data_IF_355998367845
#
_entry.id   IF_355998367845
#
_cell.length_a   1.000
_cell.length_b   1.000
_cell.length_c   1.000
_cell.angle_alpha   90.00
_cell.angle_beta   90.00
_cell.angle_gamma   90.00
#
_symmetry.space_group_name_H-M   'P 1'
#
loop_
_entity.id
_entity.type
_entity.pdbx_description
1 polymer ?
#
# COMPACT_ATOMS: atom_id res chain seq x y z
N UNK A 1 88.18 17.57 56.13
CA UNK A 1 88.80 16.02 56.50
C UNK A 1 87.64 15.37 56.53
N UNK A 2 87.81 13.99 55.92
CA UNK A 2 86.77 13.02 56.18
C UNK A 2 85.05 13.11 56.67
N UNK A 3 84.06 11.99 56.30
CA UNK A 3 84.13 11.39 55.20
C UNK A 3 82.92 10.34 55.73
N UNK A 4 82.10 10.00 55.06
CA UNK A 4 80.97 9.10 54.92
C UNK A 4 79.48 9.21 56.43
N UNK A 5 78.52 9.08 55.71
CA UNK A 5 77.71 7.78 55.28
C UNK A 5 76.42 8.02 54.99
N UNK A 6 75.50 7.88 53.71
CA UNK A 6 73.80 7.31 54.40
C UNK A 6 73.97 6.00 54.66
N UNK A 7 72.87 5.97 55.16
CA UNK A 7 71.42 5.54 53.91
C UNK A 7 69.84 5.40 54.66
N UNK A 8 68.95 5.36 53.98
CA UNK A 8 67.76 5.51 54.03
C UNK A 8 67.17 5.01 55.15
N UNK A 9 65.61 4.83 55.84
CA UNK A 9 64.62 4.49 56.22
C UNK A 9 63.74 5.27 56.29
N UNK A 10 62.48 4.51 56.14
CA UNK A 10 60.71 4.86 55.85
C UNK A 10 60.58 5.04 56.99
N UNK A 11 59.53 5.82 57.81
CA UNK A 11 58.20 5.49 58.45
C UNK A 11 57.12 6.55 57.90
N UNK A 12 55.63 6.76 57.65
CA UNK A 12 55.15 6.96 57.83
C UNK A 12 54.58 7.85 59.13
N UNK A 13 53.99 8.84 59.03
CA UNK A 13 52.70 9.79 59.90
C UNK A 13 52.61 10.80 59.87
N UNK A 14 51.12 10.59 59.13
CA UNK A 14 50.13 11.50 59.58
C UNK A 14 50.06 13.03 59.41
N UNK A 15 49.21 13.10 58.71
CA UNK A 15 48.25 14.46 58.98
C UNK A 15 48.90 15.86 58.60
N UNK A 16 48.54 16.02 57.25
CA UNK A 16 48.21 17.28 57.04
C UNK A 16 47.32 17.54 55.46
N UNK A 17 45.83 17.88 55.86
CA UNK A 17 45.28 19.09 55.00
C UNK A 17 44.57 18.63 53.55
N UNK A 18 43.76 18.35 53.38
CA UNK A 18 42.62 19.34 53.38
C UNK A 18 42.32 19.87 51.77
N UNK A 19 41.05 19.41 51.44
CA UNK A 19 40.63 19.91 50.33
C UNK A 19 41.15 19.69 48.70
N UNK A 20 41.22 18.43 48.55
CA UNK A 20 41.17 18.48 46.94
C UNK A 20 40.31 17.23 46.40
N UNK A 21 38.89 17.36 46.50
CA UNK A 21 37.91 16.19 46.18
C UNK A 21 36.51 16.26 46.27
N UNK A 22 35.91 18.08 46.22
CA UNK A 22 34.52 18.18 45.92
C UNK A 22 34.34 19.26 44.78
N UNK A 23 34.91 19.09 43.74
CA UNK A 23 33.94 19.70 42.36
C UNK A 23 32.55 18.61 42.56
N UNK A 24 31.85 18.44 43.52
CA UNK A 24 30.75 18.19 43.25
C UNK A 24 30.21 18.78 42.30
N UNK A 25 29.96 18.23 41.01
CA UNK A 25 29.04 17.92 39.81
C UNK A 25 27.60 18.60 40.10
N UNK A 26 27.15 19.04 40.83
CA UNK A 26 25.40 19.56 41.01
C UNK A 26 25.30 20.10 39.33
N UNK A 27 24.93 18.60 38.39
CA UNK A 27 24.30 19.07 37.54
C UNK A 27 22.77 18.90 38.12
N UNK A 28 22.38 20.19 38.00
CA UNK A 28 21.01 20.73 38.84
C UNK A 28 20.11 19.33 38.15
N UNK A 29 19.40 18.72 39.45
CA UNK A 29 18.37 17.66 39.33
C UNK A 29 17.27 18.34 38.93
N UNK A 30 17.05 19.49 38.44
CA UNK A 30 16.10 19.54 37.15
C UNK A 30 16.43 18.96 36.03
N UNK A 31 17.62 18.84 35.89
CA UNK A 31 17.88 18.40 33.84
C UNK A 31 18.24 16.98 34.23
N UNK A 32 18.09 16.26 35.35
CA UNK A 32 17.93 14.96 35.79
C UNK A 32 16.59 14.20 35.95
N UNK A 33 15.96 15.25 36.57
CA UNK A 33 14.24 14.69 36.60
C UNK A 33 13.66 15.04 35.26
N UNK A 34 14.13 16.33 34.59
CA UNK A 34 13.45 16.33 33.02
C UNK A 34 14.09 15.11 32.07
N UNK A 35 15.34 14.71 32.38
CA UNK A 35 15.49 13.68 31.57
C UNK A 35 14.43 12.14 31.72
N UNK A 36 14.70 11.83 33.61
CA UNK A 36 13.58 11.18 33.77
C UNK A 36 12.42 11.01 33.26
N UNK A 37 11.65 12.57 33.28
CA UNK A 37 10.27 12.19 32.83
C UNK A 37 10.36 11.75 31.19
N UNK A 38 11.01 12.26 30.41
CA UNK A 38 11.22 12.10 29.30
C UNK A 38 11.32 10.72 29.13
N UNK A 39 12.04 9.63 29.05
CA UNK A 39 12.64 8.62 28.69
C UNK A 39 11.73 7.53 28.84
N UNK A 40 10.48 7.48 29.93
CA UNK A 40 9.31 6.30 29.30
C UNK A 40 7.61 7.13 28.54
N UNK A 41 8.04 8.43 28.08
CA UNK A 41 6.50 8.74 27.82
C UNK A 41 6.43 8.09 26.43
N UNK A 42 6.65 7.60 25.72
CA UNK A 42 6.75 7.02 24.33
C UNK A 42 5.74 5.08 25.02
N UNK A 43 6.30 4.98 26.47
CA UNK A 43 5.72 3.45 26.65
C UNK A 43 4.45 3.71 27.39
N UNK A 44 4.46 4.93 28.15
CA UNK A 44 3.07 5.19 28.49
C UNK A 44 1.80 5.26 28.09
N UNK A 45 2.49 6.41 26.90
CA UNK A 45 1.47 6.47 25.98
C UNK A 45 0.65 5.53 25.38
N UNK A 46 1.51 4.63 24.39
CA UNK A 46 1.14 3.01 24.62
C UNK A 46 0.40 2.15 24.78
N UNK A 47 0.85 2.31 26.43
CA UNK A 47 0.03 1.80 27.64
C UNK A 47 -1.07 2.15 28.22
N UNK A 48 -1.82 4.03 27.89
CA UNK A 48 -2.81 4.33 27.57
C UNK A 48 -3.38 4.03 26.72
N UNK A 49 -3.28 3.90 25.60
CA UNK A 49 -3.83 3.70 24.56
C UNK A 49 -4.51 2.13 24.69
N UNK A 50 -3.34 1.40 25.13
CA UNK A 50 -4.09 -0.47 25.44
C UNK A 50 -5.24 -0.08 26.66
N UNK A 51 -5.15 0.87 27.59
CA UNK A 51 -6.41 0.78 28.21
C UNK A 51 -7.26 1.36 27.53
N UNK A 52 -7.57 2.19 26.46
CA UNK A 52 -8.87 2.56 25.69
C UNK A 52 -8.63 4.04 26.62
N UNK A 53 -7.74 4.16 27.20
CA UNK A 53 -7.67 5.56 27.54
C UNK A 53 -6.86 6.70 26.24
N UNK A 54 -7.64 7.43 25.18
CA UNK A 54 -7.05 8.06 24.06
C UNK A 54 -6.65 9.18 24.51
N UNK A 55 -7.01 9.81 24.91
CA UNK A 55 -7.30 11.68 25.27
C UNK A 55 -5.83 11.16 26.04
N UNK A 56 -5.58 10.61 27.41
CA UNK A 56 -4.26 10.24 27.63
C UNK A 56 -2.76 10.19 27.24
N UNK A 57 -3.02 8.85 26.63
CA UNK A 57 -2.53 8.48 25.07
C UNK A 57 -1.78 9.37 24.76
N UNK A 58 -2.42 9.91 23.49
CA UNK A 58 -2.02 11.38 23.07
C UNK A 58 -1.43 12.34 23.70
N UNK A 59 -1.79 12.47 24.91
CA UNK A 59 -1.01 13.58 25.62
C UNK A 59 0.13 13.45 26.16
N UNK A 60 0.26 12.38 26.13
CA UNK A 60 1.88 11.28 26.88
C UNK A 60 2.93 10.98 25.18
N UNK A 61 2.21 11.10 23.85
CA UNK A 61 2.54 10.48 22.69
C UNK A 61 2.53 11.91 22.58
N UNK A 62 2.33 13.05 22.27
CA UNK A 62 2.32 14.66 21.87
C UNK A 62 3.79 14.48 22.74
N UNK A 63 3.78 14.60 23.93
CA UNK A 63 5.19 14.61 24.41
C UNK A 63 6.28 13.88 24.23
N UNK A 64 6.30 12.58 23.51
CA UNK A 64 7.45 12.05 22.97
C UNK A 64 7.78 12.41 21.98
N UNK A 65 6.80 12.85 20.90
CA UNK A 65 7.29 12.70 19.53
C UNK A 65 7.85 14.89 19.74
N UNK A 66 7.94 15.58 20.92
CA UNK A 66 8.05 17.35 20.32
C UNK A 66 9.59 16.73 21.46
N UNK A 67 9.74 15.46 22.40
CA UNK A 67 11.06 15.15 22.74
C UNK A 67 11.95 14.09 21.97
N UNK A 68 11.99 12.86 22.58
CA UNK A 68 13.28 12.42 22.40
C UNK A 68 12.71 11.34 21.14
N UNK A 69 11.72 11.17 20.64
CA UNK A 69 10.62 10.82 19.79
C UNK A 69 10.28 10.96 18.51
N UNK A 70 11.09 12.10 18.39
CA UNK A 70 10.89 13.45 17.26
C UNK A 70 11.11 12.54 15.44
N UNK A 71 11.74 12.03 15.84
CA UNK A 71 12.47 10.96 14.28
C UNK A 71 11.71 9.40 14.46
N UNK A 72 11.21 9.16 15.37
CA UNK A 72 10.18 7.61 15.85
C UNK A 72 9.03 7.57 15.33
N UNK A 73 8.97 6.59 13.99
CA UNK A 73 7.66 6.50 13.02
C UNK A 73 6.48 5.71 14.03
N UNK A 74 6.76 5.09 15.20
CA UNK A 74 6.06 4.09 15.50
C UNK A 74 5.60 5.66 16.82
N UNK A 75 5.58 6.26 17.54
CA UNK A 75 5.61 7.07 17.73
C UNK A 75 4.72 8.03 17.77
N UNK A 76 4.55 8.41 16.27
CA UNK A 76 4.06 9.46 15.20
C UNK A 76 2.66 8.32 15.08
N UNK A 77 2.61 7.00 14.61
CA UNK A 77 1.28 5.96 14.57
C UNK A 77 0.62 6.16 15.82
N UNK A 78 1.35 5.90 16.82
CA UNK A 78 0.10 5.47 17.84
C UNK A 78 -0.06 6.89 18.35
N UNK A 79 0.27 7.71 18.18
CA UNK A 79 -0.34 9.43 18.22
C UNK A 79 -1.58 9.67 17.73
N UNK A 80 -0.94 9.13 16.16
CA UNK A 80 -2.19 9.55 15.51
C UNK A 80 -3.73 8.34 15.77
N UNK A 81 -3.08 7.18 15.20
CA UNK A 81 -3.94 6.21 16.36
C UNK A 81 -5.46 7.02 17.36
N UNK A 82 -4.28 7.21 18.30
CA UNK A 82 -5.10 8.04 19.73
C UNK A 82 -5.96 9.29 19.39
N UNK A 83 -5.84 10.07 18.37
CA UNK A 83 -6.13 11.45 17.81
C UNK A 83 -7.24 10.73 17.21
N UNK A 84 -7.30 9.66 16.28
CA UNK A 84 -8.52 8.82 15.68
C UNK A 84 -9.23 8.56 16.34
N UNK A 85 -9.07 8.41 17.50
CA UNK A 85 -10.22 7.50 18.46
C UNK A 85 -10.94 8.19 19.40
N UNK A 86 -9.57 9.81 19.64
CA UNK A 86 -10.78 11.15 20.05
C UNK A 86 -11.34 11.33 19.12
N UNK A 87 -11.67 11.08 18.28
CA UNK A 87 -12.60 11.56 16.88
C UNK A 87 -11.81 13.03 16.32
N UNK A 88 -10.34 13.27 16.51
CA UNK A 88 -9.87 14.53 15.93
C UNK A 88 -8.87 13.81 14.57
N UNK A 89 -9.48 14.10 13.88
CA UNK A 89 -9.03 13.13 12.66
C UNK A 89 -8.59 14.09 11.41
N UNK A 90 -8.34 15.24 11.62
CA UNK A 90 -7.61 15.96 10.69
C UNK A 90 -5.91 15.92 11.36
N UNK A 91 -6.02 16.14 12.48
CA UNK A 91 -4.45 15.75 13.18
C UNK A 91 -4.31 14.88 13.35
N UNK A 92 -5.01 13.79 13.11
CA UNK A 92 -4.50 12.18 12.92
C UNK A 92 -3.81 12.16 12.10
N UNK A 93 -4.58 12.93 10.59
CA UNK A 93 -4.10 12.60 9.30
C UNK A 93 -2.64 13.18 9.27
N UNK A 94 -2.39 14.40 9.60
CA UNK A 94 -0.86 14.76 9.78
C UNK A 94 0.11 14.00 10.35
N UNK A 95 -0.73 13.46 11.63
CA UNK A 95 -0.04 12.70 12.19
C UNK A 95 0.46 10.75 11.61
N UNK A 96 -0.42 10.54 10.98
CA UNK A 96 0.15 9.21 9.78
C UNK A 96 1.11 9.78 8.92
N UNK A 97 0.49 10.93 8.29
CA UNK A 97 1.70 11.45 7.42
C UNK A 97 2.88 11.78 7.72
N UNK A 98 3.40 12.27 8.85
CA UNK A 98 4.43 12.18 9.51
C UNK A 98 5.15 10.82 9.35
N UNK A 99 4.45 9.65 10.39
CA UNK A 99 4.90 8.31 10.49
C UNK A 99 5.45 7.85 9.05
N UNK A 100 4.54 8.22 7.75
CA UNK A 100 4.75 7.68 6.75
C UNK A 100 5.88 8.32 6.35
N UNK A 101 6.90 9.27 6.46
CA UNK A 101 7.40 9.84 5.86
C UNK A 101 8.76 9.91 6.75
N UNK A 102 8.85 9.34 7.72
CA UNK A 102 9.91 9.09 8.46
C UNK A 102 10.11 8.13 7.89
N UNK A 103 8.89 6.87 7.90
CA UNK A 103 9.89 5.18 7.69
C UNK A 103 8.60 4.94 6.51
N UNK A 104 8.71 5.02 5.30
CA UNK A 104 7.41 4.86 4.05
C UNK A 104 7.37 3.21 4.01
N UNK A 105 8.77 2.41 4.31
CA UNK A 105 8.92 1.44 3.70
C UNK A 105 8.72 0.36 5.03
N UNK A 106 8.79 0.80 5.96
CA UNK A 106 8.32 0.20 7.41
C UNK A 106 6.76 -0.45 7.46
N UNK A 107 6.56 -1.06 7.88
CA UNK A 107 5.14 -1.65 8.91
C UNK A 107 3.90 -0.29 8.76
N UNK A 108 4.79 0.47 9.79
CA UNK A 108 4.42 1.50 10.42
C UNK A 108 3.96 2.77 9.11
N UNK A 109 4.92 2.72 8.20
CA UNK A 109 4.80 3.70 7.15
C UNK A 109 3.34 3.23 6.00
N UNK A 110 3.61 2.20 5.68
CA UNK A 110 2.68 0.93 5.33
C UNK A 110 1.18 1.38 5.78
N UNK A 111 0.99 1.34 7.18
CA UNK A 111 -0.36 1.17 8.01
C UNK A 111 -0.87 2.78 7.59
N UNK A 112 0.29 3.80 7.34
CA UNK A 112 -0.18 5.21 7.82
C UNK A 112 -0.59 5.66 7.14
N UNK A 113 0.68 5.21 5.85
CA UNK A 113 -0.35 5.40 4.01
C UNK A 113 -1.73 4.85 3.88
N UNK A 114 -1.77 3.79 4.24
CA UNK A 114 -3.44 2.64 4.52
C UNK A 114 -4.50 3.87 4.68
N UNK A 115 -4.06 3.99 5.44
CA UNK A 115 -5.20 4.88 6.87
C UNK A 115 -5.38 6.76 5.88
N UNK A 116 -4.37 6.87 5.55
CA UNK A 116 -4.41 8.31 4.98
C UNK A 116 -4.99 7.76 3.44
N UNK A 117 -4.81 6.88 2.93
CA UNK A 117 -5.63 6.44 1.72
C UNK A 117 -7.29 6.16 1.70
N UNK A 118 -7.58 5.48 3.07
CA UNK A 118 -8.98 5.15 3.44
C UNK A 118 -9.52 7.14 3.87
N UNK A 119 -8.70 7.68 4.31
CA UNK A 119 -9.61 8.79 4.40
C UNK A 119 -9.21 10.17 3.43
N UNK A 120 -9.15 9.73 2.40
CA UNK A 120 -8.67 10.37 0.92
C UNK A 120 -9.67 11.14 0.56
N UNK A 121 -11.12 10.91 0.66
CA UNK A 121 -12.06 11.91 0.32
C UNK A 121 -12.21 13.10 1.45
N UNK A 122 -12.29 12.91 2.50
CA UNK A 122 -11.94 13.87 4.00
C UNK A 122 -10.96 14.62 3.45
N UNK A 123 -9.47 14.33 3.40
CA UNK A 123 -8.60 15.06 3.04
C UNK A 123 -8.62 16.12 1.60
N UNK A 124 -9.16 15.10 0.83
CA UNK A 124 -9.85 15.96 -0.56
C UNK A 124 -10.44 17.27 -0.12
N UNK A 125 -11.69 16.88 0.96
CA UNK A 125 -12.65 18.25 1.23
C UNK A 125 -11.60 19.58 2.11
N UNK A 126 -10.50 19.41 2.32
CA UNK A 126 -9.79 20.28 3.12
C UNK A 126 -8.41 20.91 2.85
N UNK A 127 -8.16 22.02 1.66
CA UNK A 127 -7.23 22.50 0.97
C UNK A 127 -5.91 22.82 1.88
N UNK A 128 -6.21 22.60 3.59
CA UNK A 128 -4.83 22.97 3.99
C UNK A 128 -4.11 21.39 4.57
N UNK A 129 -5.22 20.39 4.85
CA UNK A 129 -4.71 19.01 5.30
C UNK A 129 -3.80 18.80 4.12
N UNK A 130 -5.17 18.76 2.73
CA UNK A 130 -4.29 18.11 1.52
C UNK A 130 -3.01 18.88 1.03
N UNK A 131 -2.43 19.66 1.10
CA UNK A 131 -1.12 20.78 1.71
C UNK A 131 0.00 20.23 1.81
N UNK A 132 -0.72 20.00 3.47
CA UNK A 132 0.42 19.89 4.36
C UNK A 132 0.68 18.47 4.26
N UNK A 133 -0.08 17.35 3.89
CA UNK A 133 0.10 16.12 3.63
C UNK A 133 0.75 15.61 2.51
N UNK A 134 0.88 16.57 1.05
CA UNK A 134 1.59 16.32 0.10
C UNK A 134 2.81 16.98 0.55
N UNK A 135 3.30 18.29 1.60
CA UNK A 135 4.46 18.11 1.86
C UNK A 135 5.34 17.41 2.35
N UNK A 136 4.55 16.52 3.43
CA UNK A 136 5.38 15.28 4.30
C UNK A 136 5.75 14.12 3.42
N UNK A 137 4.86 13.75 2.71
CA UNK A 137 4.94 12.51 1.77
C UNK A 137 5.71 13.31 0.22
N UNK A 138 5.70 14.01 -0.29
CA UNK A 138 7.08 14.66 -0.93
C UNK A 138 8.38 14.76 -0.63
N UNK A 139 8.63 15.21 0.89
CA UNK A 139 9.89 14.87 1.44
C UNK A 139 10.31 13.61 2.06
N UNK A 140 9.30 12.53 2.04
CA UNK A 140 9.97 10.89 1.78
C UNK A 140 10.52 10.91 0.82
N UNK A 141 9.56 10.83 -0.41
CA UNK A 141 10.26 10.52 -1.86
C UNK A 141 11.28 11.29 -2.31
N UNK A 142 11.97 12.47 -2.24
CA UNK A 142 13.00 13.02 -1.69
C UNK A 142 14.17 12.22 -1.26
N UNK A 143 13.78 11.84 0.47
CA UNK A 143 14.68 11.32 1.18
C UNK A 143 15.04 9.71 0.34
N UNK A 144 14.12 8.99 -0.41
CA UNK A 144 14.08 7.89 -0.88
C UNK A 144 15.49 7.63 -2.39
N UNK A 145 15.00 9.22 -3.07
CA UNK A 145 15.88 8.93 -4.46
C UNK A 145 17.23 8.86 -4.27
N UNK A 146 17.89 9.10 -2.68
CA UNK A 146 19.26 9.14 -2.48
C UNK A 146 20.11 8.02 -2.37
N UNK A 147 19.00 6.56 -2.06
CA UNK A 147 19.25 5.69 -1.67
C UNK A 147 19.34 3.87 -2.76
N UNK A 148 19.38 4.51 -4.06
CA UNK A 148 19.33 3.59 -4.67
C UNK A 148 20.02 3.90 -5.97
N UNK A 149 21.00 3.18 -6.76
CA UNK A 149 21.54 3.32 -7.73
C UNK A 149 20.88 2.59 -8.99
N UNK A 150 20.14 3.72 -10.06
CA UNK A 150 19.25 2.71 -10.74
C UNK A 150 19.92 1.57 -11.82
N UNK A 151 19.59 0.56 -11.90
CA UNK A 151 19.54 -0.60 -12.59
C UNK A 151 18.84 -0.81 -14.07
N UNK A 152 19.65 -0.03 -14.79
CA UNK A 152 19.48 -0.05 -16.27
C UNK A 152 19.48 -1.52 -17.03
N UNK A 153 17.97 -1.69 -17.02
CA UNK A 153 17.59 -2.61 -17.95
C UNK A 153 16.97 -2.52 -19.12
N UNK A 154 17.92 -3.29 -20.41
CA UNK A 154 18.74 -3.59 -21.63
C UNK A 154 17.30 -3.84 -22.52
N UNK A 155 17.29 -3.39 -24.14
CA UNK A 155 16.65 -3.76 -24.69
C UNK A 155 16.97 -4.88 -25.55
N UNK A 156 16.70 -5.82 -25.98
CA UNK A 156 16.97 -6.82 -27.12
C UNK A 156 15.36 -7.47 -27.62
N UNK A 157 15.12 -6.80 -28.73
CA UNK A 157 14.83 -7.67 -30.33
C UNK A 157 14.81 -8.91 -30.45
N UNK A 158 13.42 -9.49 -30.73
CA UNK A 158 13.23 -10.79 -31.17
C UNK A 158 12.35 -10.72 -32.16
N UNK A 159 12.41 -10.68 -33.37
CA UNK A 159 11.74 -10.47 -34.99
C UNK A 159 11.42 -12.01 -34.70
N UNK A 160 10.28 -12.36 -35.42
CA UNK A 160 9.72 -13.51 -35.65
C UNK A 160 8.27 -13.35 -36.62
N UNK A 161 8.91 -13.35 -37.80
CA UNK A 161 8.02 -13.15 -38.95
C UNK A 161 7.18 -14.80 -39.06
N UNK A 162 5.84 -15.05 -39.59
CA UNK A 162 5.22 -15.95 -39.59
C UNK A 162 3.86 -15.46 -39.96
N UNK A 163 3.85 -15.82 -41.79
CA UNK A 163 2.63 -15.07 -42.48
C UNK A 163 2.22 -16.60 -42.60
N UNK A 164 0.68 -16.79 -42.72
CA UNK A 164 -0.12 -17.50 -42.74
C UNK A 164 -1.59 -17.41 -43.29
N UNK A 165 -1.31 -17.31 -44.44
CA UNK A 165 -2.69 -16.86 -45.29
C UNK A 165 -3.75 -18.25 -44.89
N UNK A 166 -4.78 -18.41 -44.35
CA UNK A 166 -5.70 -19.63 -43.96
C UNK A 166 -6.82 -18.69 -44.77
N UNK A 167 -7.68 -19.82 -45.66
CA UNK A 167 -8.74 -19.78 -46.72
C UNK A 167 -9.77 -19.06 -46.33
N UNK A 168 -10.82 -18.14 -46.94
CA UNK A 168 -12.28 -18.28 -46.17
C UNK A 168 -12.94 -19.45 -46.69
N UNK A 169 -13.76 -19.75 -45.17
CA UNK A 169 -14.62 -20.18 -45.14
C UNK A 169 -15.57 -19.55 -43.86
N UNK A 170 -16.53 -18.63 -44.63
CA UNK A 170 -17.56 -17.69 -44.29
C UNK A 170 -18.63 -19.03 -43.74
N UNK A 171 -18.21 -18.43 -42.47
CA UNK A 171 -19.87 -19.12 -42.03
C UNK A 171 -21.24 -18.36 -42.07
N UNK A 172 -22.39 -19.19 -42.32
CA UNK A 172 -23.56 -18.92 -43.36
C UNK A 172 -24.03 -17.73 -43.02
N UNK A 173 -23.87 -17.47 -41.86
CA UNK A 173 -24.26 -15.98 -40.66
C UNK A 173 -23.38 -14.51 -41.25
N UNK A 174 -22.56 -14.77 -42.04
CA UNK A 174 -21.55 -13.69 -42.60
C UNK A 174 -21.90 -13.41 -43.85
N UNK A 175 -22.32 -14.34 -44.73
CA UNK A 175 -22.76 -13.89 -46.16
C UNK A 175 -24.11 -13.04 -46.02
N UNK A 176 -24.90 -12.71 -44.95
CA UNK A 176 -26.24 -12.10 -45.18
C UNK A 176 -25.69 -10.08 -44.75
N UNK A 177 -24.40 -10.42 -44.23
CA UNK A 177 -24.49 -9.09 -43.55
C UNK A 177 -22.97 -8.14 -44.55
N UNK A 178 -23.16 -6.90 -44.25
CA UNK A 178 -22.23 -6.06 -44.84
C UNK A 178 -21.14 -6.12 -44.56
N UNK A 179 -19.87 -6.90 -45.45
CA UNK A 179 -18.56 -7.42 -45.10
C UNK A 179 -17.66 -6.10 -45.18
N UNK A 180 -18.22 -5.17 -45.93
CA UNK A 180 -17.64 -3.36 -46.08
C UNK A 180 -17.10 -3.21 -44.64
N UNK A 181 -18.67 -3.29 -44.15
CA UNK A 181 -18.69 -2.53 -42.66
C UNK A 181 -18.57 -3.81 -41.65
N UNK A 182 -18.10 -4.74 -41.81
CA UNK A 182 -17.71 -5.74 -40.97
C UNK A 182 -16.18 -5.42 -40.45
N UNK A 183 -15.84 -5.36 -42.16
CA UNK A 183 -13.86 -4.58 -41.62
C UNK A 183 -14.19 -3.74 -41.48
N UNK A 184 -14.56 -2.48 -41.99
CA UNK A 184 -13.98 -1.18 -40.94
C UNK A 184 -14.78 -1.34 -40.09
N UNK A 185 -15.14 -2.12 -38.97
CA UNK A 185 -16.05 -1.97 -37.60
C UNK A 185 -14.50 -3.12 -37.07
N UNK A 186 -14.34 -4.08 -37.51
CA UNK A 186 -12.85 -4.76 -37.18
C UNK A 186 -11.35 -3.98 -36.77
N UNK A 187 -11.35 -3.06 -37.91
CA UNK A 187 -10.26 -2.35 -38.01
C UNK A 187 -10.40 -1.49 -36.87
N UNK A 188 -11.64 -0.70 -36.54
CA UNK A 188 -11.88 0.42 -35.46
C UNK A 188 -11.56 -0.06 -34.02
N UNK A 189 -11.94 -1.35 -33.95
CA UNK A 189 -12.10 -1.95 -32.96
C UNK A 189 -10.65 -1.98 -32.07
N UNK A 190 -9.56 -1.59 -30.74
CA UNK A 190 -8.86 -1.70 -30.33
C UNK A 190 -8.88 -3.07 -29.49
N UNK A 191 -7.37 -3.66 -30.08
CA UNK A 191 -6.69 -5.01 -29.29
C UNK A 191 -7.53 -4.86 -27.81
N UNK A 192 -8.50 -6.11 -27.14
CA UNK A 192 -8.72 -5.81 -25.68
C UNK A 192 -7.30 -5.94 -25.00
N UNK A 193 -7.22 -5.14 -24.07
CA UNK A 193 -6.21 -4.99 -22.99
C UNK A 193 -6.20 -6.18 -21.68
N UNK A 194 -5.36 -6.76 -21.71
CA UNK A 194 -5.41 -7.59 -20.80
C UNK A 194 -4.94 -7.39 -19.27
N UNK A 195 -5.86 -7.53 -18.42
CA UNK A 195 -5.28 -6.97 -16.93
C UNK A 195 -4.51 -7.79 -15.63
N UNK A 196 -3.22 -7.78 -15.24
CA UNK A 196 -2.72 -8.36 -14.52
C UNK A 196 -3.39 -8.16 -13.02
N UNK A 197 -3.33 -9.49 -12.64
CA UNK A 197 -3.96 -9.90 -11.36
C UNK A 197 -3.50 -9.28 -10.21
N UNK A 198 -4.12 -8.01 -9.26
CA UNK A 198 -3.82 -7.99 -8.37
C UNK A 198 -3.41 -8.81 -7.38
N UNK A 199 -2.09 -8.64 -6.89
CA UNK A 199 -2.09 -9.46 -5.73
C UNK A 199 -2.42 -11.05 -5.71
N UNK A 200 -1.74 -12.12 -4.87
CA UNK A 200 -1.60 -13.23 -4.60
C UNK A 200 -3.27 -13.70 -5.60
N UNK A 201 -2.98 -15.53 -6.09
CA UNK A 201 -4.67 -16.30 -5.99
C UNK A 201 -4.39 -16.73 -4.67
N UNK A 202 -6.18 -17.28 -4.71
CA UNK A 202 -6.68 -17.43 -3.39
C UNK A 202 -5.64 -18.93 -2.98
N UNK A 203 -5.34 -19.44 -3.95
CA UNK A 203 -4.79 -20.68 -3.60
C UNK A 203 -3.05 -20.39 -2.79
N UNK A 204 -2.64 -19.37 -3.76
CA UNK A 204 -1.20 -18.51 -3.29
C UNK A 204 -1.37 -18.40 -1.77
N UNK A 205 -2.15 -17.02 -1.75
CA UNK A 205 -2.47 -17.04 -0.48
C UNK A 205 -3.12 -17.96 0.67
N UNK A 206 -3.49 -18.84 0.73
CA UNK A 206 -3.87 -20.12 1.46
C UNK A 206 -2.31 -20.97 1.72
N UNK A 207 -1.50 -20.54 0.77
CA UNK A 207 -0.21 -21.39 1.33
C UNK A 207 0.80 -20.78 1.87
N UNK A 208 0.57 -19.46 2.58
CA UNK A 208 1.34 -18.73 3.42
C UNK A 208 1.08 -19.03 4.76
N UNK A 209 1.80 -18.59 5.47
CA UNK A 209 2.18 -19.14 7.04
C UNK A 209 0.66 -18.23 7.53
N UNK A 210 -0.01 -18.26 8.37
CA UNK A 210 -1.48 -17.77 8.81
C UNK A 210 -0.83 -16.48 9.73
N UNK A 211 0.18 -16.19 9.92
CA UNK A 211 0.87 -14.87 10.32
C UNK A 211 0.63 -13.76 8.97
N UNK A 212 1.75 -14.46 7.47
CA UNK A 212 1.68 -13.73 6.62
C UNK A 212 0.19 -13.23 6.01
N UNK A 213 -0.34 -14.46 6.66
CA UNK A 213 -2.22 -14.36 5.71
C UNK A 213 -2.90 -13.38 6.95
N UNK A 214 -2.71 -12.99 8.15
CA UNK A 214 -3.04 -11.71 8.99
C UNK A 214 -2.64 -10.46 8.80
N UNK A 215 -1.44 -10.62 8.39
CA UNK A 215 -0.74 -9.58 8.33
C UNK A 215 -0.95 -8.54 6.78
N UNK A 216 -1.67 -9.40 6.03
CA UNK A 216 -1.95 -9.22 4.64
C UNK A 216 -2.90 -8.24 4.20
N UNK A 217 -3.99 -8.28 5.69
CA UNK A 217 -4.81 -7.14 5.46
C UNK A 217 -4.51 -5.84 5.47
N UNK A 218 -3.36 -5.95 6.23
CA UNK A 218 -2.76 -4.63 6.04
C UNK A 218 -1.07 -4.55 5.27
N UNK A 219 -0.73 -5.11 4.85
CA UNK A 219 0.74 -5.38 3.61
C UNK A 219 0.03 -4.90 2.56
N UNK A 220 -1.51 -5.59 1.74
CA UNK A 220 -2.00 -5.43 0.49
C UNK A 220 -3.41 -5.64 -0.05
N UNK A 221 -4.00 -6.15 1.10
CA UNK A 221 -5.28 -6.54 0.69
C UNK A 221 -5.79 -5.58 -0.07
N UNK A 222 -6.07 -3.98 0.55
CA UNK A 222 -7.16 -2.97 -0.07
C UNK A 222 -6.56 -2.32 -1.19
N UNK A 223 -4.91 -2.18 -1.45
CA UNK A 223 -4.43 -2.15 -2.48
C UNK A 223 -5.14 -3.22 -3.83
N UNK A 224 -4.88 -4.07 -3.39
CA UNK A 224 -5.12 -5.60 -4.38
C UNK A 224 -6.63 -5.41 -4.92
N UNK A 225 -7.32 -4.82 -4.06
CA UNK A 225 -9.30 -4.46 -4.42
C UNK A 225 -9.27 -3.11 -5.04
N UNK A 226 -8.49 -1.96 -4.79
CA UNK A 226 -9.16 -1.19 -5.78
C UNK A 226 -8.02 -0.98 -6.78
N UNK A 227 -6.79 -1.67 -7.05
CA UNK A 227 -6.29 -2.14 -8.71
C UNK A 227 -7.41 -2.85 -9.38
N UNK A 228 -7.81 -3.93 -8.66
CA UNK A 228 -8.81 -4.70 -9.12
C UNK A 228 -9.97 -4.03 -9.60
N UNK A 229 -10.78 -3.43 -8.43
CA UNK A 229 -11.84 -2.83 -8.64
C UNK A 229 -11.44 -1.17 -10.35
N UNK A 230 -9.92 -1.35 -10.37
CA UNK A 230 -9.75 -0.01 -11.40
C UNK A 230 -9.80 -1.00 -12.42
N UNK A 231 -9.34 -2.06 -12.81
CA UNK A 231 -9.25 -3.13 -14.04
C UNK A 231 -10.59 -3.32 -14.22
N UNK A 232 -11.18 -3.53 -13.13
CA UNK A 232 -13.05 -3.58 -13.67
C UNK A 232 -13.14 -2.68 -14.07
N UNK A 233 -13.12 -1.48 -13.82
CA UNK A 233 -14.04 -0.49 -14.15
C UNK A 233 -13.21 0.00 -15.72
N UNK A 234 -11.91 -0.16 -16.08
CA UNK A 234 -11.40 -0.07 -17.05
C UNK A 234 -11.77 -0.86 -18.54
N UNK A 235 -12.02 -2.48 -18.18
CA UNK A 235 -12.82 -3.14 -19.18
C UNK A 235 -14.01 -3.23 -19.22
N UNK A 236 -14.59 -2.78 -18.17
CA UNK A 236 -16.14 -2.05 -19.15
C UNK A 236 -16.19 -1.01 -19.69
N UNK A 237 -15.25 0.29 -19.71
CA UNK A 237 -14.86 1.08 -20.30
C UNK A 237 -14.67 0.75 -21.98
N UNK A 238 -13.83 -0.06 -22.02
CA UNK A 238 -13.07 -0.89 -22.84
C UNK A 238 -14.87 -1.83 -23.73
N UNK A 239 -15.00 -2.29 -23.22
CA UNK A 239 -16.31 -2.96 -23.63
C UNK A 239 -17.60 -1.68 -24.18
N UNK A 240 -18.09 -0.88 -23.33
CA UNK A 240 -18.94 -0.03 -24.08
C UNK A 240 -18.36 0.96 -25.20
N UNK A 241 -16.97 1.34 -24.85
CA UNK A 241 -16.71 1.63 -26.42
C UNK A 241 -16.59 0.57 -27.34
N UNK A 242 -16.19 -0.33 -27.25
CA UNK A 242 -16.27 -1.27 -28.25
C UNK A 242 -17.43 -1.62 -29.10
N UNK A 243 -18.59 -1.57 -27.80
CA UNK A 243 -20.16 -1.64 -28.35
C UNK A 243 -20.63 -0.86 -28.84
N UNK A 244 -20.46 0.89 -28.46
CA UNK A 244 -20.78 2.12 -29.41
C UNK A 244 -20.20 1.76 -30.79
N UNK A 245 -19.19 1.17 -31.01
CA UNK A 245 -18.56 0.96 -32.12
C UNK A 245 -19.02 0.21 -33.11
N UNK A 246 -19.36 -0.51 -32.43
CA UNK A 246 -19.93 -1.64 -33.71
C UNK A 246 -21.64 -2.24 -33.39
N UNK A 247 -22.45 -1.42 -32.65
CA UNK A 247 -23.94 -1.26 -32.70
C UNK A 247 -24.14 -1.23 -33.90
N UNK A 248 -23.47 -0.24 -35.25
CA UNK A 248 -23.51 0.42 -36.35
C UNK A 248 -24.14 -0.75 -37.35
N UNK A 249 -22.91 -2.64 -36.58
CA UNK A 249 -23.47 -3.44 -37.74
C UNK A 249 -24.93 -4.06 -37.99
N UNK A 250 -25.57 -3.80 -36.40
CA UNK A 250 -27.08 -4.71 -36.53
C UNK A 250 -28.07 -3.71 -37.55
N UNK A 251 -28.72 -3.71 -38.46
CA UNK A 251 -29.48 -2.44 -39.52
C UNK A 251 -30.85 -2.53 -38.68
N UNK A 252 -31.50 -1.33 -38.45
CA UNK A 252 -32.09 -0.42 -37.56
C UNK A 252 -33.31 -0.63 -38.89
N UNK A 253 -33.07 -0.81 -39.89
CA UNK A 253 -34.38 -0.61 -41.34
C UNK A 253 -34.19 -1.40 -42.48
N UNK A 254 -35.32 -1.97 -42.84
CA UNK A 254 -35.24 -2.61 -44.02
C UNK A 254 -34.80 -2.05 -45.52
N UNK A 255 -33.92 -2.82 -45.93
CA UNK A 255 -33.70 -2.60 -47.75
C UNK A 255 -34.49 -2.23 -48.33
N UNK A 256 -34.27 -1.73 -49.65
CA UNK A 256 -35.75 -1.59 -50.41
C UNK A 256 -35.79 -2.59 -51.26
N UNK A 257 -36.97 -3.15 -51.39
CA UNK A 257 -37.50 -4.10 -51.62
C UNK A 257 -36.88 -5.86 -51.57
N UNK A 258 -36.57 -5.66 -49.73
CA UNK A 258 -36.29 -6.80 -48.78
C UNK A 258 -37.63 -7.00 -48.00
N UNK A 259 -37.27 -8.44 -48.14
CA UNK A 259 -38.70 -9.29 -47.69
C UNK A 259 -38.68 -8.96 -45.59
N UNK A 260 -39.54 -9.04 -44.97
CA UNK A 260 -39.68 -9.20 -43.66
C UNK A 260 -38.62 -10.37 -42.81
N UNK A 261 -38.78 -11.47 -43.74
CA UNK A 261 -37.99 -12.47 -43.19
C UNK A 261 -36.57 -11.99 -43.21
N UNK A 262 -36.24 -11.83 -44.62
CA UNK A 262 -34.67 -11.79 -44.82
C UNK A 262 -34.56 -10.52 -44.10
N UNK A 263 -34.40 -9.68 -43.35
CA UNK A 263 -34.25 -8.37 -42.89
C UNK A 263 -33.98 -8.93 -41.56
N UNK A 264 -34.95 -9.78 -41.04
CA UNK A 264 -35.01 -10.24 -39.73
C UNK A 264 -33.40 -11.65 -39.27
N UNK A 265 -33.51 -11.94 -40.73
CA UNK A 265 -32.30 -13.09 -40.81
C UNK A 265 -30.95 -12.04 -40.62
N UNK A 266 -30.99 -11.31 -41.80
CA UNK A 266 -29.76 -10.32 -41.43
C UNK A 266 -29.53 -9.80 -40.43
N UNK A 267 -30.66 -9.50 -39.24
CA UNK A 267 -30.56 -8.71 -37.63
C UNK A 267 -29.68 -9.42 -37.00
N UNK A 268 -30.97 -10.91 -37.23
CA UNK A 268 -30.00 -11.87 -36.07
C UNK A 268 -28.44 -12.65 -36.43
N UNK A 269 -28.15 -12.13 -38.18
CA UNK A 269 -26.63 -12.81 -38.79
C UNK A 269 -25.97 -11.66 -37.88
N UNK A 270 -26.57 -10.13 -37.96
CA UNK A 270 -25.34 -9.30 -37.64
C UNK A 270 -25.05 -9.58 -35.91
N UNK A 271 -26.53 -9.49 -34.92
CA UNK A 271 -26.23 -9.61 -33.83
C UNK A 271 -25.36 -10.49 -33.17
N UNK A 272 -25.35 -12.20 -34.18
CA UNK A 272 -24.72 -13.59 -33.70
C UNK A 272 -22.97 -12.70 -33.95
N UNK A 273 -22.87 -12.22 -35.41
CA UNK A 273 -21.89 -11.68 -35.46
C UNK A 273 -21.49 -10.33 -34.61
N UNK A 274 -21.66 -9.62 -34.39
CA UNK A 274 -21.47 -8.75 -32.91
C UNK A 274 -21.18 -9.19 -31.20
N UNK A 275 -21.97 -10.71 -31.32
CA UNK A 275 -21.47 -11.08 -29.69
C UNK A 275 -20.70 -11.93 -30.03
N UNK A 276 -20.26 -12.63 -31.32
CA UNK A 276 -18.40 -12.76 -31.35
C UNK A 276 -17.25 -11.72 -31.08
N UNK A 277 -17.80 -10.85 -31.66
CA UNK A 277 -16.97 -9.78 -31.66
C UNK A 277 -16.32 -9.39 -30.32
N UNK A 278 -17.63 -9.35 -29.65
CA UNK A 278 -18.00 -8.55 -28.23
C UNK A 278 -17.16 -9.34 -27.70
N UNK A 279 -17.17 -10.64 -27.30
CA UNK A 279 -16.80 -12.14 -26.87
C UNK A 279 -15.60 -11.91 -25.91
N UNK A 280 -14.43 -11.38 -26.42
CA UNK A 280 -13.35 -10.81 -25.75
C UNK A 280 -13.21 -9.99 -24.92
N UNK A 281 -13.76 -9.20 -24.76
CA UNK A 281 -14.14 -7.87 -24.07
C UNK A 281 -15.11 -8.31 -22.96
N UNK A 282 -15.82 -8.81 -23.04
CA UNK A 282 -16.84 -9.76 -22.26
C UNK A 282 -16.25 -10.45 -21.36
N UNK A 283 -15.46 -11.58 -21.74
CA UNK A 283 -14.59 -12.06 -21.19
C UNK A 283 -13.13 -11.58 -20.02
N UNK A 284 -12.91 -10.81 -21.00
CA UNK A 284 -11.84 -9.92 -20.07
C UNK A 284 -12.57 -9.10 -18.31
N UNK A 285 -14.09 -8.40 -18.82
CA UNK A 285 -14.81 -8.15 -17.96
C UNK A 285 -14.93 -9.24 -16.59
N UNK A 286 -15.58 -10.38 -17.44
CA UNK A 286 -15.50 -11.35 -16.42
C UNK A 286 -14.23 -12.33 -15.43
N UNK A 287 -12.78 -11.75 -16.11
CA UNK A 287 -11.67 -12.79 -15.63
C UNK A 287 -11.15 -11.01 -14.88
N UNK A 288 -11.68 -9.71 -14.87
CA UNK A 288 -11.01 -9.04 -13.70
C UNK A 288 -12.63 -8.84 -12.13
N UNK A 289 -13.78 -9.42 -12.96
CA UNK A 289 -14.73 -8.89 -11.52
C UNK A 289 -14.08 -10.52 -11.11
N UNK A 290 -14.03 -11.58 -11.50
CA UNK A 290 -13.30 -12.52 -10.61
C UNK A 290 -12.12 -11.95 -9.54
N UNK A 291 -11.03 -11.78 -10.27
CA UNK A 291 -9.55 -11.26 -9.81
C UNK A 291 -10.61 -10.72 -8.49
N UNK A 292 -11.11 -9.79 -8.58
CA UNK A 292 -11.95 -8.98 -7.57
C UNK A 292 -12.45 -9.66 -6.35
N UNK A 293 -13.58 -10.55 -6.99
CA UNK A 293 -13.77 -11.31 -5.73
C UNK A 293 -13.14 -12.15 -5.09
N UNK A 294 -11.76 -12.64 -5.86
CA UNK A 294 -11.07 -13.21 -5.16
C UNK A 294 -10.04 -12.60 -3.61
N UNK A 295 -10.04 -11.34 -4.37
CA UNK A 295 -9.46 -9.89 -3.35
C UNK A 295 -9.55 -9.90 -2.16
N UNK A 296 -11.39 -9.71 -2.36
CA UNK A 296 -12.47 -9.29 -1.51
C UNK A 296 -12.02 -10.67 -0.71
N UNK A 297 -12.04 -11.74 -1.35
CA UNK A 297 -12.38 -13.33 -0.23
C UNK A 297 -10.59 -13.05 0.46
N UNK A 298 -9.84 -13.28 -0.16
CA UNK A 298 -8.41 -12.89 0.31
C UNK A 298 -8.18 -12.27 1.87
N UNK A 299 -9.13 -10.92 1.29
CA UNK A 299 -9.20 -10.15 2.40
C UNK A 299 -9.97 -10.34 3.71
N UNK A 300 -10.83 -10.94 3.55
CA UNK A 300 -11.90 -11.29 4.39
C UNK A 300 -11.50 -12.53 5.34
N UNK A 301 -10.68 -13.30 5.10
CA UNK A 301 -9.92 -14.97 5.03
C UNK A 301 -8.63 -14.54 6.05
N UNK A 302 -8.17 -13.17 5.24
CA UNK A 302 -7.18 -12.36 5.75
C UNK A 302 -7.38 -11.62 7.68
N UNK A 303 -9.00 -11.16 7.31
CA UNK A 303 -9.15 -10.69 8.82
C UNK A 303 -10.12 -11.70 9.85
N UNK A 304 -9.74 -12.54 9.10
CA UNK A 304 -9.84 -14.28 10.03
C UNK A 304 -9.10 -14.15 10.58
N UNK A 305 -7.86 -14.97 9.56
CA UNK A 305 -6.45 -15.07 10.20
C UNK A 305 -6.57 -14.35 11.73
N UNK A 306 -6.34 -12.79 11.24
CA UNK A 306 -6.33 -11.78 12.63
C UNK A 306 -6.82 -12.00 13.28
N UNK A 307 -8.52 -11.96 13.69
CA UNK A 307 -9.36 -12.24 14.63
C UNK A 307 -8.95 -13.49 14.93
N UNK A 308 -8.27 -14.49 14.78
CA UNK A 308 -8.03 -16.33 15.34
C UNK A 308 -7.06 -16.19 16.49
N UNK A 309 -7.43 -16.50 18.13
CA UNK A 309 -6.16 -15.95 18.92
C UNK A 309 -5.30 -17.34 19.23
N UNK A 310 -4.67 -17.30 17.81
CA UNK A 310 -3.55 -18.77 18.23
C UNK A 310 -2.35 -17.94 17.74
N UNK A 311 -1.15 -17.31 18.78
CA UNK A 311 0.34 -17.03 18.56
C UNK A 311 0.48 -15.90 18.27
N UNK A 312 0.19 -14.76 19.65
CA UNK A 312 0.59 -13.41 19.78
C UNK A 312 2.10 -14.41 20.62
N UNK A 313 3.40 -14.48 19.70
CA UNK A 313 4.74 -14.32 20.52
C UNK A 313 5.65 -13.14 19.97
N UNK A 314 4.94 -11.72 20.49
CA UNK A 314 5.84 -10.86 19.70
C UNK A 314 7.13 -11.01 20.44
N UNK A 315 8.24 -10.59 19.95
CA UNK A 315 9.92 -11.21 20.02
C UNK A 315 10.37 -12.37 20.01
N UNK A 316 11.36 -12.27 19.23
CA UNK A 316 12.00 -13.23 19.64
C UNK A 316 13.16 -13.32 20.67
N UNK A 317 13.05 -14.38 21.48
CA UNK A 317 14.47 -14.35 22.35
C UNK A 317 14.54 -15.68 22.20
N UNK A 318 16.06 -16.13 21.52
CA UNK A 318 16.42 -17.61 21.33
C UNK A 318 16.55 -17.83 23.33
N UNK A 319 15.88 -18.96 23.30
CA UNK A 319 15.86 -19.68 24.76
C UNK A 319 17.48 -20.31 24.76
N UNK A 320 18.03 -19.70 25.70
CA UNK A 320 19.63 -20.82 25.66
C UNK A 320 19.21 -21.10 27.12
N UNK A 321 18.99 -22.29 27.28
CA UNK A 321 19.10 -23.16 28.27
C UNK A 321 20.03 -22.97 29.58
N UNK A 322 19.54 -22.86 30.46
CA UNK A 322 20.56 -23.50 31.74
C UNK A 322 20.08 -24.24 32.60
#
# INVERSE_FOLDING_TARGET
MSAKSSPAFLISASAAFMTMLALSSEAPASAQAVTREYQNTFEAGVTYFKKGDYKTASGYLRRAVNGAYRSNASAYYWLASSLLKENRIDEAMIAFAQAYSISPHSEVGHNSMQTLHYYKTRIKESETLRTQIASLVRKSADTTMQRSPAASFDSTNGSGSGAGAGSSSGSEPELLVDQEKLRSIKRQLKPVTKHSRPGPSPNQFMAWPMSQQANYVYAGAFQAIEQAQSNVDEAKRELSQAQARSNSLVPAFRAYGETEQKFDQRKDASKQILDKILEPYKNEVESCTNQLNDAVTIKNRAQQALNTPLYYQPYGVPRIYR
#
